data_IF_135374688057
#
_entry.id   IF_135374688057
#
_cell.length_a   1.000
_cell.length_b   1.000
_cell.length_c   1.000
_cell.angle_alpha   90.00
_cell.angle_beta   90.00
_cell.angle_gamma   90.00
#
_symmetry.space_group_name_H-M   'P 1'
#
loop_
_entity.id
_entity.type
_entity.pdbx_description
1 polymer ?
#
# COMPACT_ATOMS: atom_id res chain seq x y z
N UNK A 1 -20.84 7.09 -1.14
CA UNK A 1 -20.51 6.48 -1.93
C UNK A 1 -19.85 6.65 -3.40
N UNK A 2 -18.95 6.83 -3.60
CA UNK A 2 -18.66 6.94 -4.97
C UNK A 2 -18.22 5.64 -6.09
N UNK A 3 -19.26 5.15 -6.98
CA UNK A 3 -19.06 4.09 -7.66
C UNK A 3 -17.85 3.90 -8.43
N UNK A 4 -16.69 3.25 -8.84
CA UNK A 4 -15.55 3.33 -9.53
C UNK A 4 -14.81 1.99 -9.52
N UNK A 5 -14.49 1.48 -10.22
CA UNK A 5 -13.39 0.09 -11.06
C UNK A 5 -14.72 -0.88 -9.96
N UNK A 6 -15.73 -0.57 -10.18
CA UNK A 6 -16.53 -2.36 -9.90
C UNK A 6 -16.66 -2.09 -7.87
N UNK A 7 -15.87 -1.60 -7.38
CA UNK A 7 -16.41 -0.48 -5.54
C UNK A 7 -17.29 0.15 -5.92
N UNK A 8 -17.12 0.56 -4.41
CA UNK A 8 -18.03 1.70 -3.86
C UNK A 8 -16.88 2.11 -2.80
N UNK A 9 -16.31 3.22 -3.52
CA UNK A 9 -15.00 4.27 -2.97
C UNK A 9 -16.02 4.98 -1.87
N UNK A 10 -15.60 5.73 -0.71
CA UNK A 10 -15.52 6.46 0.64
C UNK A 10 -14.48 7.56 0.34
N UNK A 11 -14.94 8.78 0.34
CA UNK A 11 -13.96 10.46 0.07
C UNK A 11 -14.29 10.46 1.78
N UNK A 12 -13.13 10.16 2.32
CA UNK A 12 -12.12 10.86 3.87
C UNK A 12 -11.49 11.58 3.99
N UNK A 13 -11.50 12.52 4.75
CA UNK A 13 -10.36 13.39 5.19
C UNK A 13 -9.03 12.45 5.60
N UNK A 14 -8.12 12.51 4.92
CA UNK A 14 -6.72 11.94 5.60
C UNK A 14 -6.56 11.82 7.08
N UNK A 15 -6.76 13.00 7.81
CA UNK A 15 -6.88 13.57 8.98
C UNK A 15 -7.57 12.24 10.18
N UNK A 16 -9.12 12.15 9.12
CA UNK A 16 -9.51 11.10 10.40
C UNK A 16 -8.70 9.57 10.31
N UNK A 17 -8.52 9.07 9.01
CA UNK A 17 -7.71 7.93 9.04
C UNK A 17 -6.23 8.02 10.19
N UNK A 18 -5.52 9.30 10.07
CA UNK A 18 -4.06 9.37 10.32
C UNK A 18 -4.55 9.62 12.18
N UNK A 19 -5.56 10.10 12.47
CA UNK A 19 -5.96 10.09 13.80
C UNK A 19 -6.46 8.86 14.46
N UNK A 20 -7.37 7.97 13.83
CA UNK A 20 -8.05 6.83 14.59
C UNK A 20 -6.61 5.81 14.32
N UNK A 21 -5.58 5.82 13.47
CA UNK A 21 -4.48 5.01 13.46
C UNK A 21 -3.64 4.98 14.41
N UNK A 22 -2.95 6.50 14.11
CA UNK A 22 -2.18 6.66 15.37
C UNK A 22 -2.36 7.20 16.81
N UNK A 23 -3.71 7.00 16.77
CA UNK A 23 -4.41 7.17 18.70
C UNK A 23 -3.98 6.02 18.46
N UNK A 24 -4.68 4.91 18.31
CA UNK A 24 -4.50 3.91 18.37
C UNK A 24 -3.13 2.95 18.85
N UNK A 25 -2.01 3.60 17.34
CA UNK A 25 -1.17 2.69 17.42
C UNK A 25 -0.36 3.28 19.21
N UNK A 26 -0.29 4.49 19.16
CA UNK A 26 0.54 5.48 20.48
C UNK A 26 0.03 4.88 21.79
N UNK A 27 -1.56 4.76 21.65
CA UNK A 27 -1.81 4.49 22.86
C UNK A 27 -1.23 2.72 23.19
N UNK A 28 -1.11 1.58 22.18
CA UNK A 28 -0.68 0.24 22.41
C UNK A 28 1.30 1.04 22.80
N UNK A 29 1.64 1.51 21.60
CA UNK A 29 3.04 1.54 22.57
C UNK A 29 3.32 2.12 23.44
N UNK A 30 2.80 3.30 24.19
CA UNK A 30 2.50 3.56 25.71
C UNK A 30 2.27 2.30 26.71
N UNK A 31 1.73 1.38 26.40
CA UNK A 31 1.18 0.17 27.10
C UNK A 31 2.67 -1.08 27.37
N UNK A 32 3.85 -0.53 26.77
CA UNK A 32 5.01 -0.67 26.99
C UNK A 32 5.50 -2.50 26.09
N UNK A 33 4.73 -3.39 25.81
CA UNK A 33 4.94 -4.46 25.81
C UNK A 33 4.57 -4.80 23.41
N UNK A 34 3.41 -3.84 23.40
CA UNK A 34 2.67 -4.02 22.06
C UNK A 34 2.73 -3.41 20.61
N UNK A 35 4.14 -2.46 21.00
CA UNK A 35 4.22 -1.41 19.96
C UNK A 35 4.55 -1.93 18.60
N UNK A 36 5.03 -3.41 18.59
CA UNK A 36 5.41 -3.68 17.35
C UNK A 36 4.23 -4.46 16.42
N UNK A 37 3.54 -4.87 17.36
CA UNK A 37 1.93 -5.82 17.00
C UNK A 37 1.37 -5.01 16.47
N UNK A 38 0.99 -3.27 17.15
CA UNK A 38 0.35 -2.01 16.43
C UNK A 38 0.88 -1.63 15.04
N UNK A 39 2.01 -1.50 14.69
CA UNK A 39 2.89 -1.87 13.42
C UNK A 39 2.21 -2.33 12.57
N UNK A 40 2.26 -3.97 12.80
CA UNK A 40 2.13 -5.36 12.29
C UNK A 40 0.66 -5.02 11.53
N UNK A 41 -0.12 -4.77 12.84
CA UNK A 41 -1.89 -4.98 12.59
C UNK A 41 -2.16 -3.70 10.96
N UNK A 42 -1.21 -2.29 11.53
CA UNK A 42 -1.56 -1.19 10.37
C UNK A 42 -0.83 -1.77 8.31
N UNK A 43 -0.19 -2.32 8.63
CA UNK A 43 0.63 -3.23 7.44
C UNK A 43 -0.33 -4.20 7.37
N UNK A 44 -0.77 -4.70 8.08
CA UNK A 44 -1.92 -6.03 7.67
C UNK A 44 -3.14 -5.28 6.83
N UNK A 45 -3.25 -4.35 7.61
CA UNK A 45 -4.72 -3.48 6.99
C UNK A 45 -4.01 -2.36 5.43
N UNK A 46 -2.39 -2.50 5.38
CA UNK A 46 -2.30 -2.02 4.55
C UNK A 46 -2.47 -3.55 2.95
N UNK A 47 -2.38 -4.83 3.83
CA UNK A 47 -2.22 -5.78 2.47
C UNK A 47 -3.71 -5.95 2.46
N UNK A 48 -4.44 -6.37 3.14
CA UNK A 48 -5.85 -6.43 2.91
C UNK A 48 -6.51 -5.46 2.14
N UNK A 49 -6.31 -3.82 2.10
CA UNK A 49 -6.33 -2.81 1.32
C UNK A 49 -5.93 -3.56 0.06
N UNK A 50 -4.66 -3.35 -0.10
CA UNK A 50 -4.07 -3.95 -1.61
C UNK A 50 -4.63 -4.88 -2.14
N UNK A 51 -5.56 -6.04 -1.52
CA UNK A 51 -6.11 -7.40 -2.20
C UNK A 51 -7.15 -6.68 -2.32
N UNK A 52 -8.06 -6.71 -1.72
CA UNK A 52 -9.17 -6.23 -2.09
C UNK A 52 -9.65 -5.23 -3.24
N UNK A 53 -8.86 -4.11 -2.62
CA UNK A 53 -8.84 -2.76 -3.24
C UNK A 53 -8.13 -2.86 -4.57
N UNK A 54 -6.93 -2.89 -4.85
CA UNK A 54 -5.93 -3.10 -5.78
C UNK A 54 -6.10 -3.73 -6.68
N UNK A 55 -6.20 -4.99 -6.08
CA UNK A 55 -6.82 -6.52 -6.89
C UNK A 55 -8.37 -6.51 -7.48
N UNK A 56 -9.33 -5.55 -7.00
CA UNK A 56 -10.87 -5.21 -7.24
C UNK A 56 -10.66 -4.44 -8.40
N UNK A 57 -9.65 -3.60 -8.07
CA UNK A 57 -9.57 -2.48 -9.35
C UNK A 57 -9.04 -2.94 -10.33
N UNK A 58 -8.22 -3.78 -10.59
CA UNK A 58 -7.31 -4.49 -11.96
C UNK A 58 -8.33 -5.20 -12.45
N UNK A 59 -9.35 -6.01 -11.70
CA UNK A 59 -10.08 -6.97 -12.55
C UNK A 59 -11.13 -6.27 -12.72
N UNK A 60 -11.47 -4.61 -12.67
CA UNK A 60 -13.01 -4.20 -13.22
C UNK A 60 -12.87 -4.18 -14.49
N UNK A 61 -14.07 -3.53 -15.15
CA UNK A 61 -14.38 -3.34 -16.59
C UNK A 61 -13.93 -1.84 -16.78
N UNK A 62 -13.73 -1.08 -15.95
CA UNK A 62 -13.29 0.13 -15.70
C UNK A 62 -11.94 0.23 -16.11
N UNK A 63 -11.06 -0.71 -15.48
CA UNK A 63 -9.42 -1.08 -15.86
C UNK A 63 -9.47 -1.40 -16.69
N UNK A 64 -10.07 -2.40 -17.56
CA UNK A 64 -9.95 -2.73 -19.12
C UNK A 64 -10.53 -1.98 -20.07
N UNK A 65 -10.98 -0.88 -19.80
CA UNK A 65 -11.45 0.23 -20.78
C UNK A 65 -10.49 1.11 -20.73
N UNK A 66 -10.21 1.51 -19.74
CA UNK A 66 -8.95 2.55 -19.17
C UNK A 66 -7.76 2.17 -19.06
N UNK A 67 -7.27 1.47 -18.71
CA UNK A 67 -5.59 1.39 -18.24
C UNK A 67 -5.03 0.05 -19.05
N UNK A 68 -5.93 -0.77 -19.28
CA UNK A 68 -5.07 -2.26 -20.53
C UNK A 68 -5.28 -1.79 -21.28
N UNK A 69 -5.86 -0.74 -22.07
CA UNK A 69 -4.99 -0.71 -23.35
C UNK A 69 -3.76 -0.02 -23.48
N UNK A 70 -3.18 0.55 -22.32
CA UNK A 70 -1.46 0.90 -22.45
C UNK A 70 -1.01 0.35 -21.45
N UNK A 71 -1.43 -0.83 -21.44
CA UNK A 71 -0.59 -2.06 -20.80
C UNK A 71 0.24 -2.49 -21.84
N UNK A 72 1.47 -2.75 -22.34
CA UNK A 72 2.52 -3.45 -22.82
C UNK A 72 3.20 -4.16 -22.56
N UNK A 73 3.73 -4.40 -20.84
CA UNK A 73 3.90 -5.25 -19.90
C UNK A 73 3.33 -5.83 -18.83
N UNK A 74 3.95 -7.38 -18.36
CA UNK A 74 3.69 -7.33 -16.79
C UNK A 74 4.10 -6.27 -15.67
N UNK A 75 4.72 -5.78 -15.83
CA UNK A 75 5.31 -4.40 -15.15
C UNK A 75 4.36 -3.22 -15.40
N UNK A 76 3.37 -3.09 -16.06
CA UNK A 76 2.68 -1.64 -16.45
C UNK A 76 1.22 -1.70 -15.62
N UNK A 77 1.27 -3.31 -14.94
CA UNK A 77 0.10 -3.30 -14.30
C UNK A 77 0.34 -2.47 -12.56
N UNK A 78 1.71 -2.78 -12.36
CA UNK A 78 1.99 -1.85 -11.17
C UNK A 78 2.15 -0.12 -11.55
N UNK A 79 3.07 0.07 -12.97
CA UNK A 79 2.77 1.18 -13.03
C UNK A 79 1.25 1.73 -12.84
N UNK A 80 0.39 1.69 -13.71
CA UNK A 80 -1.07 1.81 -14.19
C UNK A 80 -1.71 1.25 -12.53
N UNK A 81 -1.46 0.62 -11.69
CA UNK A 81 -1.93 0.79 -10.35
C UNK A 81 -1.40 1.99 -9.27
N UNK A 82 -0.10 2.18 -9.19
CA UNK A 82 0.66 3.54 -9.05
C UNK A 82 0.04 4.80 -9.42
N UNK A 83 -0.40 4.70 -10.90
CA UNK A 83 -1.23 5.96 -11.18
C UNK A 83 -2.58 6.17 -11.04
N UNK A 84 -3.26 4.84 -10.43
CA UNK A 84 -4.70 5.43 -9.61
C UNK A 84 -4.75 5.47 -8.13
N UNK A 85 -3.68 5.16 -7.27
CA UNK A 85 -2.90 5.51 -6.14
C UNK A 85 -2.75 7.06 -6.05
N UNK A 86 -2.12 7.57 -6.41
CA UNK A 86 -2.08 9.12 -7.34
C UNK A 86 -3.41 9.71 -7.00
N UNK A 87 -3.75 9.42 -8.31
CA UNK A 87 -5.16 9.90 -8.60
C UNK A 87 -6.37 9.88 -7.33
N UNK A 88 -6.09 8.42 -6.11
CA UNK A 88 -6.63 9.04 -5.46
C UNK A 88 -5.87 9.67 -3.74
N UNK A 89 -5.05 10.60 -4.46
CA UNK A 89 -4.30 11.28 -3.15
C UNK A 89 -3.79 10.59 -1.76
N UNK A 90 -3.11 9.51 -2.34
CA UNK A 90 -2.22 8.87 -1.00
C UNK A 90 -0.89 9.75 -1.06
N UNK A 91 -0.43 10.30 -1.49
CA UNK A 91 1.02 10.94 -1.69
C UNK A 91 1.34 10.94 -3.15
N UNK A 92 2.28 11.15 -3.37
CA UNK A 92 2.68 10.80 -4.89
C UNK A 92 3.83 10.21 -5.16
N UNK A 93 3.42 8.90 -5.28
CA UNK A 93 3.84 7.54 -5.79
C UNK A 93 5.07 7.61 -6.83
N UNK A 94 6.11 7.65 -6.89
CA UNK A 94 7.05 7.17 -8.49
C UNK A 94 7.92 5.92 -7.80
N UNK A 95 8.08 5.11 -9.23
CA UNK A 95 8.15 3.49 -8.87
C UNK A 95 9.79 4.58 -9.59
N UNK A 96 10.53 4.15 -8.39
CA UNK A 96 11.94 4.50 -7.99
C UNK A 96 13.20 3.19 -8.83
N UNK A 97 12.30 1.82 -8.46
CA UNK A 97 13.24 0.80 -8.80
C UNK A 97 12.23 0.05 -9.37
N UNK A 98 12.37 -1.11 -10.26
CA UNK A 98 11.37 -2.13 -10.49
C UNK A 98 12.32 -3.07 -11.15
N UNK A 99 12.45 -4.17 -10.63
CA UNK A 99 13.31 -5.71 -11.52
C UNK A 99 12.12 -6.32 -10.89
N UNK A 100 11.59 -7.06 -12.47
CA UNK A 100 10.13 -7.92 -12.44
C UNK A 100 10.68 -9.67 -11.44
N UNK A 101 9.32 -9.42 -10.77
CA UNK A 101 9.80 -10.90 -9.54
C UNK A 101 10.58 -10.88 -8.36
N UNK A 102 11.37 -9.50 -8.43
CA UNK A 102 12.56 -9.69 -7.55
C UNK A 102 12.20 -8.15 -6.68
N UNK A 103 12.30 -7.07 -6.93
CA UNK A 103 11.90 -6.19 -6.44
C UNK A 103 11.51 -4.59 -7.08
N UNK A 104 10.38 -4.30 -5.87
CA UNK A 104 10.42 -3.25 -6.38
C UNK A 104 10.56 -2.04 -5.04
N UNK A 105 11.07 -0.37 -5.52
CA UNK A 105 11.23 0.61 -4.51
C UNK A 105 10.29 1.73 -5.28
N UNK A 106 9.80 2.21 -4.14
CA UNK A 106 8.55 3.21 -4.09
C UNK A 106 9.13 4.35 -3.33
N UNK A 107 9.29 5.42 -4.51
CA UNK A 107 9.25 6.87 -3.18
C UNK A 107 8.29 7.21 -3.15
N UNK A 108 8.07 7.94 -2.22
CA UNK A 108 6.64 8.53 -2.28
C UNK A 108 7.11 10.10 -1.72
N UNK A 109 6.06 11.11 -2.49
CA UNK A 109 6.30 12.85 -1.67
C UNK A 109 4.52 13.23 -1.36
N UNK A 110 5.09 13.93 0.16
CA UNK A 110 3.39 14.37 0.29
C UNK A 110 2.72 12.52 0.98
N UNK A 111 3.29 11.21 1.53
CA UNK A 111 3.00 10.73 2.20
C UNK A 111 1.81 10.89 3.14
N UNK A 112 0.44 10.73 2.82
CA UNK A 112 -0.40 11.43 3.78
C UNK A 112 -0.20 10.66 5.03
N UNK A 113 0.25 9.68 5.77
CA UNK A 113 0.41 9.05 6.84
C UNK A 113 1.51 9.82 7.61
N UNK A 114 2.37 9.90 6.85
CA UNK A 114 3.61 10.26 7.65
C UNK A 114 3.58 12.01 7.32
N UNK A 115 3.09 12.66 6.42
CA UNK A 115 2.60 14.35 6.45
C UNK A 115 1.69 14.13 8.11
N UNK A 116 0.51 13.52 8.44
CA UNK A 116 -0.42 13.50 9.27
C UNK A 116 0.24 13.01 10.48
N UNK A 117 0.97 12.34 10.54
CA UNK A 117 2.25 12.07 11.85
C UNK A 117 2.78 13.21 12.43
N UNK A 118 3.76 13.75 10.94
CA UNK A 118 4.21 15.01 11.53
C UNK A 118 3.50 16.21 12.05
N UNK A 119 2.40 16.75 11.21
CA UNK A 119 1.74 17.58 11.96
C UNK A 119 0.82 17.46 13.29
N UNK A 120 0.57 16.25 13.63
CA UNK A 120 -0.11 15.93 15.09
C UNK A 120 0.54 15.78 16.15
N UNK A 121 1.67 15.06 15.98
CA UNK A 121 2.84 14.30 16.63
C UNK A 121 4.05 15.04 17.06
N UNK A 122 4.80 15.67 15.93
CA UNK A 122 5.91 16.12 15.14
C UNK A 122 7.17 15.03 14.93
N UNK A 123 8.33 15.04 14.93
CA UNK A 123 8.97 13.85 14.33
C UNK A 123 8.94 12.33 15.25
N UNK A 124 9.40 11.68 14.29
CA UNK A 124 9.38 10.42 14.87
C UNK A 124 10.60 9.87 14.76
N UNK A 125 11.23 8.58 16.01
CA UNK A 125 12.53 7.93 15.52
C UNK A 125 12.10 6.29 14.60
N UNK A 126 10.92 6.31 14.34
CA UNK A 126 10.73 5.26 13.39
C UNK A 126 10.08 5.44 12.19
N UNK A 127 9.74 4.49 10.79
CA UNK A 127 8.74 5.12 10.12
C UNK A 127 7.21 4.88 10.36
N UNK A 128 6.61 5.53 9.55
CA UNK A 128 4.86 5.58 9.61
C UNK A 128 4.23 5.58 8.71
N UNK A 129 4.65 5.03 7.57
CA UNK A 129 3.83 5.08 6.13
C UNK A 129 3.34 3.23 6.10
N UNK A 130 2.37 3.09 7.39
CA UNK A 130 2.10 1.28 7.46
C UNK A 130 1.50 1.04 6.62
N UNK A 131 0.05 2.22 6.22
CA UNK A 131 -0.63 1.02 5.43
C UNK A 131 0.31 0.72 3.89
N UNK A 132 0.57 2.33 3.30
CA UNK A 132 1.56 2.24 2.27
C UNK A 132 2.83 0.98 2.03
N UNK A 133 3.06 0.99 3.21
CA UNK A 133 4.03 -0.72 3.00
C UNK A 133 3.26 -1.70 2.36
N UNK A 134 2.33 -1.62 3.32
CA UNK A 134 1.32 -3.09 3.23
C UNK A 134 0.81 -3.35 1.86
N UNK A 135 0.77 -1.52 1.07
CA UNK A 135 -0.07 -1.77 -0.35
C UNK A 135 0.87 -1.74 -1.00
N UNK A 136 2.34 -1.49 -0.61
CA UNK A 136 3.82 -1.74 -1.87
C UNK A 136 4.01 -2.73 -2.27
N UNK A 137 4.00 -3.51 -0.87
CA UNK A 137 3.92 -5.52 -0.82
C UNK A 137 2.33 -5.79 -1.76
N UNK A 138 1.89 -5.84 -1.55
CA UNK A 138 0.05 -6.42 -1.92
C UNK A 138 0.76 -6.02 -3.69
N UNK A 139 1.05 -5.40 -4.01
CA UNK A 139 1.05 -4.66 -5.92
C UNK A 139 2.55 -6.06 -6.10
N UNK A 140 3.41 -6.29 -5.58
CA UNK A 140 4.30 -7.13 -6.40
C UNK A 140 3.32 -8.83 -5.78
N UNK A 141 2.86 -8.85 -4.74
CA UNK A 141 2.24 -10.05 -4.36
C UNK A 141 0.66 -10.33 -5.29
N UNK A 142 0.10 -9.26 -5.46
CA UNK A 142 -0.87 -9.80 -6.52
C UNK A 142 -0.01 -9.91 -8.05
N UNK A 143 0.80 -9.32 -8.15
CA UNK A 143 1.22 -9.51 -10.01
C UNK A 143 2.10 -10.49 -9.92
N UNK A 144 3.21 -10.82 -8.85
CA UNK A 144 3.84 -12.33 -9.26
C UNK A 144 4.37 -13.59 -8.19
N UNK A 145 2.98 -13.40 -7.00
CA UNK A 145 2.35 -14.38 -6.79
C UNK A 145 1.17 -15.35 -6.99
N UNK A 146 0.03 -13.88 -7.18
CA UNK A 146 -1.21 -14.18 -7.30
C UNK A 146 -1.44 -14.25 -9.02
N UNK A 147 -0.78 -13.51 -10.02
CA UNK A 147 -0.96 -13.78 -11.40
C UNK A 147 -2.30 -13.03 -11.39
N UNK A 148 -2.31 -11.86 -11.09
CA UNK A 148 -3.91 -10.72 -11.20
C UNK A 148 -3.62 -10.80 -12.58
N UNK A 149 -3.45 -10.97 -13.66
CA UNK A 149 -3.70 -10.75 -14.95
C UNK A 149 -4.07 -11.94 -15.34
N UNK A 150 -4.12 -12.81 -15.19
CA UNK A 150 -5.54 -14.29 -15.22
C UNK A 150 -6.57 -14.17 -14.62
N UNK A 151 -6.31 -12.80 -13.82
CA UNK A 151 -7.97 -12.20 -12.99
C UNK A 151 -8.55 -13.78 -12.17
N UNK A 152 -7.18 -14.10 -11.22
CA UNK A 152 -8.14 -15.26 -10.46
C UNK A 152 -9.58 -14.40 -9.42
N UNK A 153 -10.02 -15.56 -8.55
CA UNK A 153 -10.76 -15.07 -7.84
C UNK A 153 -9.95 -14.85 -6.93
N UNK A 154 -10.55 -13.70 -5.60
CA UNK A 154 -10.52 -12.87 -5.03
C UNK A 154 -10.63 -13.52 -3.64
N UNK A 155 -10.30 -14.94 -2.81
CA UNK A 155 -10.89 -15.13 -1.88
C UNK A 155 -9.87 -15.09 -0.62
N UNK A 156 -10.48 -15.68 0.77
CA UNK A 156 -9.94 -15.91 1.72
C UNK A 156 -8.36 -16.69 1.53
N UNK A 157 -8.60 -17.88 1.24
CA UNK A 157 -7.53 -18.62 0.51
C UNK A 157 -6.51 -18.10 -0.16
N UNK A 158 -7.04 -17.14 -1.45
CA UNK A 158 -6.09 -16.81 -2.33
C UNK A 158 -5.48 -15.68 -1.13
N UNK A 159 -5.69 -15.05 -0.77
CA UNK A 159 -5.31 -13.84 0.59
C UNK A 159 -3.75 -14.76 1.21
N UNK A 160 -4.20 -15.43 1.93
CA UNK A 160 -3.14 -16.57 2.82
C UNK A 160 -1.97 -16.81 1.80
N UNK A 161 -2.68 -17.38 0.97
CA UNK A 161 -1.37 -17.72 -0.23
C UNK A 161 -0.77 -16.78 -0.40
N UNK A 162 -1.38 -15.17 -0.65
CA UNK A 162 -0.41 -14.25 -1.22
C UNK A 162 0.38 -13.48 -0.24
N UNK A 163 -0.47 -13.56 0.95
CA UNK A 163 0.26 -12.69 2.06
C UNK A 163 1.04 -13.33 3.41
N UNK A 164 0.55 -14.50 3.14
CA UNK A 164 0.95 -15.71 4.33
C UNK A 164 2.50 -16.61 3.81
N UNK A 165 2.25 -16.95 1.99
CA UNK A 165 2.48 -17.84 1.62
C UNK A 165 4.21 -17.72 2.15
N UNK A 166 4.87 -19.03 1.82
CA UNK A 166 6.95 -18.54 1.71
C UNK A 166 7.29 -18.05 -0.15
N UNK A 167 6.46 -17.54 -0.51
CA UNK A 167 7.12 -17.33 -1.83
C UNK A 167 6.76 -15.49 -1.78
N UNK A 168 5.61 -15.08 -0.63
CA UNK A 168 5.85 -13.86 -0.49
C UNK A 168 6.85 -12.62 -0.64
N UNK A 169 6.16 -11.40 -1.07
CA UNK A 169 7.12 -10.30 -1.53
C UNK A 169 6.40 -9.66 0.72
N UNK A 170 7.67 -9.23 1.15
CA UNK A 170 7.45 -8.15 1.94
C UNK A 170 7.92 -6.86 1.97
N UNK A 171 7.94 -5.77 2.05
CA UNK A 171 7.88 -4.17 2.18
C UNK A 171 8.43 -3.60 3.49
N UNK A 172 9.27 -3.00 2.97
CA UNK A 172 10.04 -2.11 4.73
C UNK A 172 9.75 -1.10 4.52
N UNK A 173 9.95 0.12 4.97
CA UNK A 173 10.17 1.67 4.96
C UNK A 173 11.35 1.80 5.19
N UNK A 174 12.51 2.33 4.31
CA UNK A 174 13.70 2.38 4.44
C UNK A 174 14.26 4.36 4.81
N UNK A 175 12.61 4.87 4.09
CA UNK A 175 13.01 5.95 4.68
C UNK A 175 11.35 6.89 4.60
N UNK A 176 11.43 7.89 5.62
CA UNK A 176 10.23 8.50 6.24
C UNK A 176 10.45 9.72 6.24
N UNK A 177 9.09 10.42 5.64
CA UNK A 177 9.51 11.96 6.07
C UNK A 177 9.13 12.69 7.62
N UNK A 178 8.16 11.59 8.45
CA UNK A 178 7.82 11.71 9.90
C UNK A 178 9.38 11.39 10.75
N UNK A 179 10.35 10.85 10.07
CA UNK A 179 11.87 10.48 10.58
C UNK A 179 13.01 12.04 10.20
N UNK A 180 11.88 12.88 9.68
CA UNK A 180 12.73 13.98 8.88
C UNK A 180 14.00 13.68 7.42
N UNK A 181 13.67 12.82 6.91
CA UNK A 181 14.17 12.72 5.41
C UNK A 181 13.08 13.19 4.40
N UNK A 182 13.59 13.94 3.52
CA UNK A 182 13.08 14.37 2.33
C UNK A 182 11.82 13.43 1.83
N UNK A 183 11.55 12.55 1.68
CA UNK A 183 10.17 11.69 0.90
C UNK A 183 10.42 10.56 2.20
N UNK A 184 9.35 9.44 1.81
CA UNK A 184 9.25 8.29 2.57
C UNK A 184 9.95 7.56 1.19
N UNK A 185 10.19 6.32 1.27
CA UNK A 185 10.91 5.41 0.57
C UNK A 185 10.68 4.26 1.15
N UNK A 186 9.57 2.89 0.10
CA UNK A 186 9.06 1.55 0.60
C UNK A 186 9.85 0.65 -0.57
N UNK A 187 10.88 -0.07 -0.03
CA UNK A 187 11.51 -1.03 -0.73
C UNK A 187 10.60 -2.25 -0.27
N UNK A 188 10.30 -3.39 -1.39
CA UNK A 188 9.47 -4.86 -1.48
C UNK A 188 10.68 -5.39 -1.88
N UNK A 189 10.60 -6.89 -1.47
CA UNK A 189 11.45 -7.90 -2.07
C UNK A 189 11.18 -9.42 -1.47
N UNK A 190 11.34 -10.18 -1.94
CA UNK A 190 10.99 -11.18 -1.48
C UNK A 190 12.02 -11.64 0.05
#
# INVERSE_FOLDING_TARGET
LIPAFGLYLTRHMADYYNRISFAAARKLEKDGDISDDARLLLVEAGHVCAFNTFGGIMKSAEWDAVVRPMIESREDWIRGMVAVVNAFGWGRWEIAELVPGERLSIRIEYAYEACGYLRDYGTSDRPRCYLATGGAAGLMNLLYVGDITARPDLTEDSYFTLFRGAERFSAEETRCLAMGHSHCEIVVRR
#
